data_IF_862456773277
#
_entry.id   IF_862456773277
#
_cell.length_a   1.000
_cell.length_b   1.000
_cell.length_c   1.000
_cell.angle_alpha   90.00
_cell.angle_beta   90.00
_cell.angle_gamma   90.00
#
_symmetry.space_group_name_H-M   'P 1'
#
loop_
_entity.id
_entity.type
_entity.pdbx_description
1 polymer ?
#
# COMPACT_ATOMS: atom_id res chain seq x y z
N UNK A 1 -45.34 -100.01 15.87
CA UNK A 1 -44.12 -98.99 15.10
C UNK A 1 -42.69 -99.31 15.84
N UNK A 2 -41.77 -99.66 15.08
CA UNK A 2 -40.59 -99.70 15.71
C UNK A 2 -39.49 -98.36 15.72
N UNK A 3 -40.09 -97.42 16.14
CA UNK A 3 -39.67 -96.12 15.83
C UNK A 3 -40.09 -95.51 17.28
N UNK A 4 -40.61 -95.95 18.39
CA UNK A 4 -41.00 -95.42 19.77
C UNK A 4 -40.63 -96.53 20.65
N UNK A 5 -39.26 -96.93 20.09
CA UNK A 5 -38.34 -97.67 21.53
C UNK A 5 -37.22 -96.98 22.36
N UNK A 6 -38.01 -96.65 23.47
CA UNK A 6 -37.41 -95.86 24.50
C UNK A 6 -35.82 -96.50 25.09
N UNK A 7 -35.73 -97.58 24.29
CA UNK A 7 -33.91 -97.82 24.97
C UNK A 7 -33.16 -97.41 23.71
N UNK A 8 -33.45 -96.87 22.49
CA UNK A 8 -32.73 -96.29 22.10
C UNK A 8 -32.20 -94.94 21.94
N UNK A 9 -33.32 -94.23 22.96
CA UNK A 9 -32.93 -92.82 22.91
C UNK A 9 -31.89 -92.06 23.73
N UNK A 10 -31.93 -92.90 24.68
CA UNK A 10 -30.31 -92.59 25.34
C UNK A 10 -29.06 -92.18 24.92
N UNK A 11 -28.56 -93.10 23.75
CA UNK A 11 -27.43 -93.12 22.83
C UNK A 11 -27.58 -92.46 22.32
N UNK A 12 -28.63 -92.07 21.72
CA UNK A 12 -28.88 -90.93 20.86
C UNK A 12 -28.59 -89.39 20.76
N UNK A 13 -29.50 -89.34 22.16
CA UNK A 13 -29.73 -88.26 23.24
C UNK A 13 -27.75 -87.86 23.70
N UNK A 14 -26.84 -88.96 24.13
CA UNK A 14 -25.60 -88.33 24.56
C UNK A 14 -25.17 -87.71 23.40
N UNK A 15 -24.89 -88.71 22.01
CA UNK A 15 -24.37 -87.96 20.43
C UNK A 15 -24.47 -86.90 20.31
N UNK A 16 -25.89 -86.35 20.35
CA UNK A 16 -26.56 -85.21 20.02
C UNK A 16 -25.85 -84.06 20.68
N UNK A 17 -25.88 -84.68 22.50
CA UNK A 17 -24.95 -83.82 22.91
C UNK A 17 -23.60 -83.26 22.98
N UNK A 18 -23.13 -84.31 22.68
CA UNK A 18 -21.22 -84.02 22.68
C UNK A 18 -21.28 -83.64 20.91
N UNK A 19 -22.19 -83.46 19.59
CA UNK A 19 -21.68 -83.04 18.48
C UNK A 19 -22.46 -81.72 18.87
N UNK A 20 -23.61 -81.54 19.30
CA UNK A 20 -24.00 -80.07 19.75
C UNK A 20 -22.97 -79.09 20.27
N UNK A 21 -22.25 -79.50 21.59
CA UNK A 21 -21.29 -78.94 22.41
C UNK A 21 -20.05 -78.71 21.25
N UNK A 22 -19.83 -79.94 20.62
CA UNK A 22 -19.05 -79.76 19.62
C UNK A 22 -19.03 -77.94 18.50
N UNK A 23 -19.66 -78.50 17.66
CA UNK A 23 -20.77 -77.91 17.00
C UNK A 23 -20.35 -75.88 18.34
N UNK A 24 -21.11 -75.93 19.28
CA UNK A 24 -21.40 -74.54 19.91
C UNK A 24 -19.87 -74.00 20.29
N UNK A 25 -19.09 -74.50 20.92
CA UNK A 25 -17.26 -74.50 20.78
C UNK A 25 -16.47 -73.71 20.07
N UNK A 26 -17.46 -75.01 18.77
CA UNK A 26 -16.70 -74.34 17.35
C UNK A 26 -17.35 -72.74 16.91
N UNK A 27 -18.19 -73.17 17.12
CA UNK A 27 -19.36 -71.58 16.75
C UNK A 27 -19.20 -70.41 17.71
N UNK A 28 -18.47 -70.85 19.12
CA UNK A 28 -18.32 -69.78 19.84
C UNK A 28 -16.84 -69.45 19.91
N UNK A 29 -15.69 -70.61 19.55
CA UNK A 29 -14.50 -69.84 19.25
C UNK A 29 -13.67 -69.68 18.52
N UNK A 30 -14.19 -70.20 16.98
CA UNK A 30 -13.91 -69.07 15.72
C UNK A 30 -15.02 -68.65 14.94
N UNK A 31 -16.01 -68.89 14.82
CA UNK A 31 -17.06 -68.17 13.95
C UNK A 31 -17.53 -66.52 14.80
N UNK A 32 -18.04 -66.53 15.61
CA UNK A 32 -18.00 -65.31 16.66
C UNK A 32 -16.54 -64.03 16.55
N UNK A 33 -15.85 -64.72 17.30
CA UNK A 33 -14.50 -64.21 16.83
C UNK A 33 -14.02 -63.25 15.49
N UNK A 34 -14.41 -64.52 14.32
CA UNK A 34 -14.29 -63.94 13.53
C UNK A 34 -15.16 -62.66 13.01
N UNK A 35 -16.22 -62.93 12.91
CA UNK A 35 -17.30 -61.90 12.29
C UNK A 35 -16.92 -60.40 13.48
N UNK A 36 -16.95 -60.71 14.65
CA UNK A 36 -16.58 -59.35 15.55
C UNK A 36 -15.50 -58.64 15.09
N UNK A 37 -14.20 -59.55 14.78
CA UNK A 37 -12.99 -58.65 14.14
C UNK A 37 -13.33 -58.18 12.84
N UNK A 38 -13.78 -58.55 12.26
CA UNK A 38 -14.59 -57.79 10.87
C UNK A 38 -15.56 -56.60 11.22
N UNK A 39 -16.43 -56.66 12.43
CA UNK A 39 -17.37 -55.47 12.64
C UNK A 39 -16.33 -54.55 13.18
N UNK A 40 -15.30 -54.92 14.35
CA UNK A 40 -14.17 -54.31 14.69
C UNK A 40 -13.46 -53.49 13.80
N UNK A 41 -12.90 -53.88 13.04
CA UNK A 41 -12.49 -53.24 11.56
C UNK A 41 -12.64 -52.79 10.83
N UNK A 42 -14.30 -52.83 10.60
CA UNK A 42 -14.91 -51.58 10.18
C UNK A 42 -15.60 -50.38 10.95
N UNK A 43 -15.92 -50.78 12.25
CA UNK A 43 -16.02 -49.65 13.27
C UNK A 43 -14.73 -48.66 12.95
N UNK A 44 -13.63 -49.13 13.51
CA UNK A 44 -12.00 -48.79 13.51
C UNK A 44 -11.61 -47.53 12.25
N UNK A 45 -12.18 -48.44 11.05
CA UNK A 45 -11.92 -47.37 9.86
C UNK A 45 -12.99 -46.57 9.55
N UNK A 46 -13.80 -46.80 10.21
CA UNK A 46 -14.78 -45.57 9.92
C UNK A 46 -14.79 -44.36 10.82
N UNK A 47 -14.22 -44.74 12.07
CA UNK A 47 -13.35 -43.72 12.99
C UNK A 47 -12.41 -43.17 12.94
N UNK A 48 -11.42 -43.51 12.18
CA UNK A 48 -10.45 -43.15 11.63
C UNK A 48 -10.18 -42.29 10.42
N UNK A 49 -11.47 -42.78 9.81
CA UNK A 49 -11.51 -42.00 8.37
C UNK A 49 -12.41 -40.43 8.42
N UNK A 50 -13.14 -40.34 9.94
CA UNK A 50 -14.35 -39.37 10.42
C UNK A 50 -13.10 -38.71 11.13
N UNK A 51 -12.29 -38.83 11.87
CA UNK A 51 -11.18 -38.18 12.25
C UNK A 51 -9.94 -37.22 11.41
N UNK A 52 -9.72 -37.83 10.30
CA UNK A 52 -9.10 -37.93 9.50
C UNK A 52 -10.02 -36.69 8.47
N UNK A 53 -11.29 -36.91 8.09
CA UNK A 53 -11.86 -36.11 7.62
C UNK A 53 -11.97 -34.52 8.59
N UNK A 54 -12.02 -34.92 9.76
CA UNK A 54 -12.44 -33.50 10.81
C UNK A 54 -11.10 -32.46 10.88
N UNK A 55 -9.77 -33.76 11.25
CA UNK A 55 -8.74 -33.02 10.87
C UNK A 55 -8.38 -32.20 9.62
N UNK A 56 -8.49 -32.90 8.22
CA UNK A 56 -8.16 -32.09 7.28
C UNK A 56 -9.18 -31.07 7.29
N UNK A 57 -10.15 -30.69 7.47
CA UNK A 57 -11.35 -29.99 7.79
C UNK A 57 -11.07 -28.79 8.80
N UNK A 58 -10.43 -28.73 9.69
CA UNK A 58 -9.90 -27.70 10.84
C UNK A 58 -8.43 -26.96 10.29
N UNK A 59 -7.73 -28.32 9.91
CA UNK A 59 -6.76 -27.74 8.74
C UNK A 59 -7.08 -26.82 7.90
N UNK A 60 -7.91 -26.74 6.71
CA UNK A 60 -8.67 -26.00 5.75
C UNK A 60 -8.98 -24.70 6.51
N UNK A 61 -9.45 -24.90 7.57
CA UNK A 61 -10.39 -23.71 7.76
C UNK A 61 -9.28 -22.72 8.40
N UNK A 62 -8.48 -23.18 9.43
CA UNK A 62 -7.29 -22.49 9.78
C UNK A 62 -6.71 -21.94 8.68
N UNK A 63 -6.28 -22.40 8.04
CA UNK A 63 -5.69 -22.09 6.27
C UNK A 63 -5.88 -20.68 5.08
N UNK A 64 -7.79 -21.17 5.15
CA UNK A 64 -8.58 -19.72 5.25
C UNK A 64 -8.61 -18.79 5.87
N UNK A 65 -8.73 -18.92 7.47
CA UNK A 65 -8.59 -17.83 8.38
C UNK A 65 -6.98 -17.16 8.27
N UNK A 66 -6.08 -18.00 8.48
CA UNK A 66 -4.75 -17.39 7.76
C UNK A 66 -4.74 -16.15 6.93
N UNK A 67 -5.15 -16.99 5.34
CA UNK A 67 -5.33 -16.40 4.43
C UNK A 67 -6.22 -14.96 4.22
N UNK A 68 -6.76 -15.16 4.78
CA UNK A 68 -8.01 -13.81 4.75
C UNK A 68 -7.17 -12.88 5.57
N UNK A 69 -6.68 -12.95 7.05
CA UNK A 69 -6.27 -12.79 7.85
C UNK A 69 -5.28 -11.50 7.16
N UNK A 70 -4.00 -12.96 6.53
CA UNK A 70 -3.42 -11.97 5.47
C UNK A 70 -3.21 -11.45 4.13
N UNK A 71 -4.65 -11.68 3.35
CA UNK A 71 -4.86 -10.62 2.33
C UNK A 71 -5.75 -9.39 3.11
N UNK A 72 -6.02 -9.30 4.01
CA UNK A 72 -6.53 -8.10 4.99
C UNK A 72 -5.40 -7.17 5.51
N UNK A 73 -4.49 -7.76 6.16
CA UNK A 73 -3.58 -6.74 6.88
C UNK A 73 -2.50 -6.49 5.27
N UNK A 74 -2.41 -7.33 3.95
CA UNK A 74 -1.80 -6.93 2.85
C UNK A 74 -2.53 -5.88 2.41
N UNK A 75 -3.88 -5.89 2.54
CA UNK A 75 -4.67 -4.46 1.34
C UNK A 75 -4.77 -3.69 2.79
N UNK A 76 -4.68 -3.29 3.81
CA UNK A 76 -4.28 -2.42 4.85
C UNK A 76 -2.91 -1.75 4.74
N UNK A 77 -1.87 -2.41 4.61
CA UNK A 77 -0.78 -2.04 4.56
C UNK A 77 -0.50 -1.36 3.16
N UNK A 78 -1.00 -1.51 1.67
CA UNK A 78 -1.49 -1.18 0.46
C UNK A 78 -2.04 0.18 0.60
N UNK A 79 -2.95 -0.16 1.66
CA UNK A 79 -3.87 1.35 2.24
C UNK A 79 -2.80 2.61 2.56
N UNK A 80 -1.77 2.17 3.88
CA UNK A 80 -1.14 2.95 4.27
C UNK A 80 -0.15 3.34 3.68
N UNK A 81 0.69 2.32 3.06
CA UNK A 81 1.80 3.19 2.19
C UNK A 81 1.00 3.89 1.05
N UNK A 82 0.23 3.51 0.26
CA UNK A 82 -0.55 4.78 -0.52
C UNK A 82 -0.72 5.81 0.22
N UNK A 83 -1.51 5.90 0.99
CA UNK A 83 -1.32 7.40 2.00
C UNK A 83 -0.25 8.02 2.29
N UNK A 84 0.44 7.65 2.91
CA UNK A 84 1.56 8.07 3.60
C UNK A 84 2.74 8.76 2.24
N UNK A 85 2.46 7.64 1.03
CA UNK A 85 3.39 8.39 -0.31
C UNK A 85 2.95 9.73 -0.85
N UNK A 86 1.19 9.71 -0.57
CA UNK A 86 0.49 10.78 -1.26
C UNK A 86 0.88 11.88 -0.42
N UNK A 87 1.06 11.74 1.06
CA UNK A 87 1.62 12.76 1.66
C UNK A 87 2.91 13.28 2.16
N UNK A 88 3.28 12.36 1.77
CA UNK A 88 5.02 12.84 1.57
C UNK A 88 5.41 13.62 0.53
N UNK A 89 4.48 13.34 -0.92
CA UNK A 89 4.37 13.94 -1.99
C UNK A 89 4.01 15.41 -1.95
N UNK A 90 2.33 15.05 -1.44
CA UNK A 90 2.17 16.50 -1.31
C UNK A 90 3.22 17.38 -0.36
N UNK A 91 3.23 16.91 0.48
CA UNK A 91 4.44 18.00 1.78
C UNK A 91 5.49 18.23 0.77
N UNK A 92 6.38 17.26 0.09
CA UNK A 92 7.57 17.30 -0.89
C UNK A 92 7.16 18.66 -1.92
N UNK A 93 6.28 18.46 -2.99
CA UNK A 93 5.72 19.49 -3.62
C UNK A 93 5.21 20.76 -3.32
N UNK A 94 4.57 21.23 -2.02
CA UNK A 94 4.82 22.22 -1.45
C UNK A 94 5.88 22.81 -1.44
N UNK A 95 7.13 22.20 -0.36
CA UNK A 95 8.09 22.51 0.06
C UNK A 95 8.76 22.93 -1.17
N UNK A 96 8.77 22.54 -2.32
CA UNK A 96 9.39 22.99 -3.89
C UNK A 96 8.72 24.32 -4.69
N UNK A 97 7.31 24.22 -4.22
CA UNK A 97 6.59 24.99 -4.51
C UNK A 97 7.06 26.84 -3.95
N UNK A 98 7.14 26.11 -2.56
CA UNK A 98 7.59 27.47 -1.82
C UNK A 98 8.73 28.04 -1.71
N UNK A 99 9.58 27.03 -2.18
CA UNK A 99 11.28 27.61 -2.58
C UNK A 99 11.33 27.80 -4.01
N UNK A 100 10.01 27.68 -4.75
CA UNK A 100 10.44 28.32 -6.57
C UNK A 100 9.58 29.39 -6.14
N UNK A 101 8.63 29.83 -5.53
CA UNK A 101 7.91 30.98 -5.10
C UNK A 101 8.74 32.08 -4.70
N UNK A 102 9.96 31.59 -3.71
CA UNK A 102 10.84 32.59 -2.85
C UNK A 102 11.60 33.25 -4.02
N UNK A 103 12.41 31.91 -4.85
CA UNK A 103 13.69 32.44 -6.35
C UNK A 103 12.91 33.17 -7.21
N UNK A 104 11.21 33.33 -7.46
CA UNK A 104 10.67 33.92 -8.45
C UNK A 104 10.43 35.28 -7.64
N UNK A 105 10.43 35.50 -6.20
CA UNK A 105 10.54 37.22 -5.74
C UNK A 105 11.76 37.40 -5.78
N UNK A 106 12.65 36.92 -5.47
CA UNK A 106 13.98 37.53 -5.62
C UNK A 106 14.52 37.89 -6.52
N UNK A 107 14.40 36.70 -8.08
CA UNK A 107 14.01 37.72 -9.36
C UNK A 107 13.82 38.75 -9.69
N UNK A 108 12.35 38.35 -9.01
CA UNK A 108 11.44 39.49 -9.60
C UNK A 108 12.53 41.06 -8.96
N UNK A 109 12.41 40.92 -7.34
CA UNK A 109 13.30 42.14 -6.59
C UNK A 109 14.40 42.74 -7.48
N UNK A 110 14.91 41.54 -7.86
CA UNK A 110 15.94 41.97 -8.25
C UNK A 110 16.09 42.87 -10.09
N UNK A 111 15.51 42.14 -10.88
CA UNK A 111 14.96 42.78 -11.74
C UNK A 111 14.15 44.31 -11.55
N UNK A 112 13.60 44.46 -11.02
CA UNK A 112 12.91 46.03 -10.26
C UNK A 112 13.75 46.71 -9.96
N UNK A 113 15.47 45.93 -9.32
CA UNK A 113 16.18 47.20 -8.51
C UNK A 113 16.96 47.99 -10.12
N UNK A 114 17.10 46.58 -10.94
CA UNK A 114 17.66 47.15 -12.76
C UNK A 114 17.08 47.77 -13.26
N UNK A 115 15.64 47.73 -13.06
CA UNK A 115 15.01 48.63 -13.67
C UNK A 115 15.35 49.84 -13.82
N UNK A 116 14.93 50.57 -11.88
CA UNK A 116 15.03 51.04 -11.12
C UNK A 116 16.23 52.06 -11.59
N UNK A 117 17.56 51.36 -11.63
CA UNK A 117 18.79 51.72 -11.70
C UNK A 117 19.01 51.97 -13.05
N UNK A 118 18.30 51.25 -14.02
CA UNK A 118 18.46 51.65 -15.23
C UNK A 118 17.69 52.83 -15.50
N UNK A 119 16.49 53.06 -15.14
CA UNK A 119 15.75 54.54 -15.70
C UNK A 119 16.30 55.31 -14.67
N UNK A 120 17.11 55.45 -13.76
CA UNK A 120 17.67 56.83 -13.18
C UNK A 120 19.22 57.22 -14.20
N UNK A 121 19.82 56.11 -14.25
CA UNK A 121 20.56 56.16 -15.31
C UNK A 121 19.91 56.86 -16.52
N UNK A 122 19.11 56.78 -17.29
CA UNK A 122 19.22 56.91 -18.78
C UNK A 122 18.32 58.40 -18.40
N UNK A 123 17.59 59.06 -17.28
CA UNK A 123 17.55 59.71 -17.06
C UNK A 123 18.42 61.15 -16.88
N UNK A 124 19.07 60.62 -16.07
CA UNK A 124 20.78 61.15 -15.85
C UNK A 124 20.88 61.49 -17.30
N UNK A 125 21.17 60.24 -18.08
CA UNK A 125 22.05 60.74 -19.90
C UNK A 125 20.92 62.04 -20.28
N UNK A 126 19.35 61.87 -19.88
CA UNK A 126 18.67 62.67 -21.01
C UNK A 126 19.38 64.23 -20.57
N UNK A 127 18.99 64.53 -18.99
CA UNK A 127 19.90 65.72 -18.84
C UNK A 127 20.75 66.35 -19.02
N UNK A 128 22.02 65.51 -19.08
CA UNK A 128 22.97 65.78 -19.82
C UNK A 128 23.11 66.08 -21.56
N UNK A 129 22.38 65.24 -22.07
CA UNK A 129 22.41 65.92 -23.06
C UNK A 129 21.62 67.01 -23.53
N UNK A 130 20.49 67.00 -22.83
CA UNK A 130 19.68 68.09 -23.43
C UNK A 130 20.38 69.55 -22.10
N UNK A 131 21.64 69.35 -21.63
CA UNK A 131 21.97 70.53 -21.16
C UNK A 131 23.39 70.94 -22.22
N UNK A 132 23.95 69.99 -23.08
CA UNK A 132 25.19 69.85 -23.52
C UNK A 132 24.21 70.58 -24.76
N UNK A 133 22.99 70.09 -25.35
CA UNK A 133 22.73 70.88 -26.61
C UNK A 133 22.07 72.40 -26.77
N UNK A 134 21.43 72.30 -24.99
CA UNK A 134 21.29 73.65 -24.79
C UNK A 134 22.13 74.84 -24.71
N UNK A 135 23.13 74.39 -24.73
CA UNK A 135 24.54 75.06 -24.49
C UNK A 135 24.97 74.86 -26.08
N UNK A 136 25.06 74.31 -26.93
CA UNK A 136 25.53 74.40 -27.70
C UNK A 136 24.69 75.55 -28.61
N UNK A 137 23.05 75.21 -28.88
CA UNK A 137 22.19 76.28 -29.38
C UNK A 137 22.73 77.30 -29.08
N UNK A 138 22.42 77.76 -27.68
CA UNK A 138 22.98 79.24 -26.98
C UNK A 138 23.65 80.01 -27.21
N UNK A 139 25.35 78.88 -27.33
CA UNK A 139 26.59 79.66 -27.99
C UNK A 139 26.33 79.37 -29.51
N UNK A 140 25.74 79.37 -30.56
CA UNK A 140 25.53 79.28 -31.94
C UNK A 140 24.37 80.96 -31.99
N UNK A 141 23.75 81.03 -31.07
CA UNK A 141 22.80 82.75 -30.96
C UNK A 141 23.62 83.37 -30.18
N UNK A 142 24.50 83.31 -29.12
CA UNK A 142 24.79 84.66 -28.51
C UNK A 142 26.52 84.82 -29.27
N UNK A 143 27.01 83.89 -29.85
CA UNK A 143 28.35 84.29 -30.49
C UNK A 143 29.52 83.86 -29.18
N UNK A 144 29.01 84.17 -27.65
CA UNK A 144 30.10 83.73 -27.07
C UNK A 144 30.36 82.66 -26.29
N UNK A 145 31.29 82.23 -25.71
CA UNK A 145 31.42 80.76 -24.78
C UNK A 145 30.83 80.84 -23.90
N UNK A 146 29.34 80.61 -23.57
CA UNK A 146 28.79 80.44 -22.30
C UNK A 146 29.52 79.17 -21.10
N UNK A 147 29.71 79.65 -20.39
CA UNK A 147 30.37 78.42 -18.78
C UNK A 147 28.98 77.33 -18.80
N UNK A 148 29.69 75.83 -18.90
CA UNK A 148 29.05 74.49 -18.90
C UNK A 148 28.00 74.98 -17.36
N UNK A 149 28.90 75.51 -16.60
CA UNK A 149 27.94 75.81 -15.45
C UNK A 149 26.71 76.11 -15.04
N UNK A 150 26.95 77.66 -16.05
CA UNK A 150 25.71 78.62 -16.44
C UNK A 150 24.21 77.57 -16.97
N UNK A 151 24.58 76.88 -17.95
CA UNK A 151 23.54 75.91 -18.69
C UNK A 151 23.19 75.24 -17.67
N UNK A 152 24.23 74.44 -16.98
CA UNK A 152 23.46 73.14 -16.05
C UNK A 152 22.40 73.66 -15.05
N UNK A 153 23.35 74.51 -14.10
CA UNK A 153 22.52 75.35 -13.38
C UNK A 153 20.85 76.14 -14.37
N UNK A 154 20.74 76.79 -14.97
CA UNK A 154 19.65 76.76 -15.99
C UNK A 154 18.48 75.68 -16.36
N UNK A 155 19.21 74.83 -16.80
CA UNK A 155 18.45 73.61 -17.54
C UNK A 155 17.71 72.98 -16.10
N UNK A 156 18.49 72.78 -14.73
CA UNK A 156 18.12 72.15 -13.84
C UNK A 156 17.05 73.11 -12.67
N UNK A 157 17.08 74.27 -13.52
CA UNK A 157 15.41 75.57 -12.76
C UNK A 157 14.54 75.11 -13.63
N UNK A 158 14.93 75.01 -15.07
CA UNK A 158 13.41 74.83 -16.00
C UNK A 158 12.86 73.50 -15.87
N UNK A 159 13.91 72.46 -15.16
CA UNK A 159 13.13 71.15 -14.96
C UNK A 159 12.75 70.60 -13.71
N UNK A 160 12.36 72.02 -12.91
CA UNK A 160 11.90 71.73 -11.94
C UNK A 160 12.36 71.25 -10.89
N UNK A 161 13.87 71.26 -10.75
CA UNK A 161 14.78 71.13 -9.61
C UNK A 161 15.06 72.47 -9.19
#
# INVERSE_FOLDING_TARGET
MPQLEFSTFSPQLIWLVITFVGLYLLMSRVALPRIGGVIEQRQSKIADDIDAAQSLKNETDKAIAAYEQALAEARAKAHTIAQETRDTLNAEVEAERAKVDAEIADKIAKAERTIAATKTAAMKDVRQIAGDVAGDIVSLLTGSKITKAAVTKAVGKAAGQ
#
